data_IF_416097526269
#
_entry.id   IF_416097526269
#
_cell.length_a   1.000
_cell.length_b   1.000
_cell.length_c   1.000
_cell.angle_alpha   90.00
_cell.angle_beta   90.00
_cell.angle_gamma   90.00
#
_symmetry.space_group_name_H-M   'P 1'
#
loop_
_entity.id
_entity.type
_entity.pdbx_description
1 polymer ?
#
# COMPACT_ATOMS: atom_id res chain seq x y z
N UNK A 1 25.42 12.32 -8.97
CA UNK A 1 25.35 12.98 -10.49
C UNK A 1 25.17 14.29 -10.56
N UNK A 2 26.19 15.01 -11.19
CA UNK A 2 26.42 16.96 -11.06
C UNK A 2 25.23 16.79 -12.69
N UNK A 3 24.18 18.56 -12.61
CA UNK A 3 23.09 18.82 -13.44
C UNK A 3 24.16 18.75 -15.13
N UNK A 4 23.02 18.34 -15.80
CA UNK A 4 23.58 18.82 -17.42
C UNK A 4 22.41 19.26 -18.34
N UNK A 5 22.57 20.14 -19.44
CA UNK A 5 21.43 19.49 -19.88
C UNK A 5 21.12 18.39 -20.69
N UNK A 6 21.65 17.78 -20.73
CA UNK A 6 21.95 16.61 -21.64
C UNK A 6 20.34 15.79 -20.77
N UNK A 7 20.86 15.84 -19.35
CA UNK A 7 20.03 15.19 -18.45
C UNK A 7 18.37 15.76 -18.61
N UNK A 8 18.54 16.93 -18.34
CA UNK A 8 16.90 17.43 -18.91
C UNK A 8 16.05 17.38 -20.24
N UNK A 9 17.60 16.82 -21.53
CA UNK A 9 16.63 15.90 -22.50
C UNK A 9 15.97 14.88 -22.44
N UNK A 10 16.16 14.40 -21.39
CA UNK A 10 15.43 12.66 -20.70
C UNK A 10 13.93 12.77 -20.18
N UNK A 11 13.39 14.45 -20.00
CA UNK A 11 12.18 14.81 -20.01
C UNK A 11 11.31 14.14 -20.83
N UNK A 12 10.30 13.40 -20.83
CA UNK A 12 9.18 12.72 -21.76
C UNK A 12 8.70 13.85 -22.16
N UNK A 13 8.27 14.18 -23.21
CA UNK A 13 7.50 14.88 -23.81
C UNK A 13 8.29 16.54 -23.89
N UNK A 14 9.64 17.00 -23.64
CA UNK A 14 9.85 17.73 -23.29
C UNK A 14 9.66 18.66 -24.43
N UNK A 15 10.14 18.94 -25.98
CA UNK A 15 9.87 19.41 -27.22
C UNK A 15 8.69 19.94 -27.34
N UNK A 16 7.81 19.27 -26.79
CA UNK A 16 6.09 19.76 -26.91
C UNK A 16 5.68 20.33 -25.98
N UNK A 17 6.46 20.03 -24.28
CA UNK A 17 6.16 20.94 -23.36
C UNK A 17 6.65 22.56 -23.76
N UNK A 18 8.02 22.24 -24.41
CA UNK A 18 8.93 24.01 -24.85
C UNK A 18 7.86 25.09 -25.51
N UNK A 19 7.40 24.09 -26.62
CA UNK A 19 6.07 24.85 -27.81
C UNK A 19 5.65 25.42 -27.28
N UNK A 20 4.83 24.72 -26.68
CA UNK A 20 3.09 24.85 -25.71
C UNK A 20 3.42 26.64 -25.04
N UNK A 21 4.47 25.96 -23.96
CA UNK A 21 4.57 27.38 -23.40
C UNK A 21 5.01 28.79 -23.71
N UNK A 22 5.90 28.27 -25.36
CA UNK A 22 6.63 29.35 -25.84
C UNK A 22 4.92 30.22 -26.81
N UNK A 23 4.45 29.30 -27.69
CA UNK A 23 3.29 29.72 -28.38
C UNK A 23 2.08 30.87 -27.76
N UNK A 24 2.27 30.11 -26.16
CA UNK A 24 1.07 31.17 -25.58
C UNK A 24 1.86 32.03 -24.55
N UNK A 25 3.22 32.40 -25.14
CA UNK A 25 3.74 33.72 -24.20
C UNK A 25 4.16 33.16 -22.61
N UNK A 26 3.90 32.14 -21.77
CA UNK A 26 4.01 31.74 -20.60
C UNK A 26 5.55 31.58 -20.16
N UNK A 27 5.39 32.07 -18.65
CA UNK A 27 7.28 31.26 -18.31
C UNK A 27 6.42 30.10 -17.65
N UNK A 28 7.34 28.48 -17.94
CA UNK A 28 7.20 27.80 -17.36
C UNK A 28 8.11 26.92 -16.93
N UNK A 29 8.34 26.28 -15.61
CA UNK A 29 9.21 25.66 -15.52
C UNK A 29 9.31 23.93 -15.11
N UNK A 30 10.21 23.18 -15.33
CA UNK A 30 9.57 21.53 -14.84
C UNK A 30 10.61 21.26 -13.21
N UNK A 31 9.87 21.18 -12.62
CA UNK A 31 9.75 21.27 -10.70
C UNK A 31 9.47 20.30 -10.11
N UNK A 32 10.32 20.04 -9.13
CA UNK A 32 9.94 18.69 -7.95
C UNK A 32 10.77 17.53 -8.18
N UNK A 33 9.92 16.17 -7.93
CA UNK A 33 11.00 15.04 -7.72
C UNK A 33 10.85 14.70 -9.13
N UNK A 34 10.39 15.18 -10.44
CA UNK A 34 11.13 14.65 -11.35
C UNK A 34 12.56 15.02 -12.02
N UNK A 35 13.05 16.38 -11.25
CA UNK A 35 14.61 16.63 -11.56
C UNK A 35 15.39 16.02 -10.47
N UNK A 36 15.07 15.85 -9.44
CA UNK A 36 15.91 14.75 -8.32
C UNK A 36 15.92 13.40 -8.61
N UNK A 37 14.62 12.45 -9.23
CA UNK A 37 14.47 11.39 -9.91
C UNK A 37 15.76 11.53 -11.34
N UNK A 38 15.80 12.15 -11.73
CA UNK A 38 17.22 12.40 -12.91
C UNK A 38 18.26 12.31 -12.40
N UNK A 39 18.32 13.29 -11.37
CA UNK A 39 19.96 13.48 -10.23
C UNK A 39 19.96 12.26 -9.69
N UNK A 40 19.33 11.01 -9.91
CA UNK A 40 18.97 9.90 -8.98
C UNK A 40 19.69 8.65 -10.19
N UNK A 41 19.35 9.17 -11.58
CA UNK A 41 19.61 7.78 -12.96
C UNK A 41 18.12 7.44 -12.47
N UNK A 42 16.85 7.59 -12.20
CA UNK A 42 16.03 6.56 -12.08
C UNK A 42 14.41 7.42 -13.34
N UNK A 43 14.12 6.79 -14.03
CA UNK A 43 12.81 6.90 -15.23
C UNK A 43 11.85 7.82 -14.16
N UNK A 44 11.49 8.73 -15.40
CA UNK A 44 10.50 9.85 -15.27
C UNK A 44 9.38 9.83 -15.77
N UNK A 45 8.55 9.18 -15.21
CA UNK A 45 7.02 9.11 -15.73
C UNK A 45 5.91 10.52 -15.35
N UNK A 46 6.19 10.61 -14.50
CA UNK A 46 5.31 11.83 -13.77
C UNK A 46 6.48 13.32 -13.86
N UNK A 47 5.62 14.29 -14.02
CA UNK A 47 6.46 15.61 -14.51
C UNK A 47 6.02 16.38 -13.83
N UNK A 48 5.87 17.50 -13.06
CA UNK A 48 5.32 18.71 -12.84
C UNK A 48 6.09 19.61 -12.91
N UNK A 49 4.85 20.52 -13.35
CA UNK A 49 5.28 21.64 -14.58
C UNK A 49 4.52 23.05 -13.23
N UNK A 50 5.39 23.93 -13.21
CA UNK A 50 4.72 25.08 -12.50
C UNK A 50 5.01 26.25 -13.54
N UNK A 51 3.77 26.98 -13.71
CA UNK A 51 3.70 28.09 -14.61
C UNK A 51 3.14 29.43 -14.39
N UNK A 52 4.15 30.29 -14.87
CA UNK A 52 3.19 31.91 -14.39
C UNK A 52 2.62 32.35 -15.50
N UNK A 53 1.29 32.26 -14.94
CA UNK A 53 0.10 32.55 -15.42
C UNK A 53 -0.77 31.52 -15.36
N UNK A 54 -1.22 30.92 -16.66
CA UNK A 54 -2.60 30.38 -16.67
C UNK A 54 -2.33 28.92 -17.11
N UNK A 55 -2.05 28.17 -15.94
CA UNK A 55 -1.43 26.84 -15.63
C UNK A 55 -2.72 25.69 -16.94
N UNK A 56 -3.78 26.07 -16.25
CA UNK A 56 -5.14 25.30 -17.12
C UNK A 56 -4.92 25.64 -18.40
N UNK A 57 -5.19 26.47 -19.07
CA UNK A 57 -4.88 27.15 -20.92
C UNK A 57 -3.35 26.10 -21.17
N UNK A 58 -2.40 26.26 -20.16
CA UNK A 58 -0.99 25.52 -20.53
C UNK A 58 -1.42 24.09 -20.81
N UNK A 59 -2.15 23.12 -19.93
CA UNK A 59 -2.64 21.70 -19.76
C UNK A 59 -3.21 21.70 -20.43
N UNK A 60 -4.46 22.27 -21.01
CA UNK A 60 -5.23 21.88 -22.01
C UNK A 60 -4.31 21.62 -23.69
N UNK A 61 -4.22 22.86 -24.03
CA UNK A 61 -3.21 23.12 -25.21
C UNK A 61 -2.30 21.87 -24.71
N UNK A 62 -1.39 21.49 -24.38
CA UNK A 62 -0.66 20.41 -24.25
C UNK A 62 -1.53 19.19 -24.57
N UNK A 63 -2.10 18.80 -23.29
CA UNK A 63 -3.11 17.92 -23.86
C UNK A 63 -3.69 17.66 -25.38
N UNK A 64 -4.12 18.39 -25.88
CA UNK A 64 -4.77 18.16 -27.31
C UNK A 64 -3.25 18.15 -28.42
N UNK A 65 -1.90 18.62 -27.71
CA UNK A 65 -0.74 18.25 -28.80
C UNK A 65 -0.55 16.92 -28.39
N UNK A 66 -0.54 16.94 -27.32
CA UNK A 66 0.18 15.44 -26.83
C UNK A 66 -1.14 14.02 -27.30
N UNK A 67 -2.19 14.35 -27.44
CA UNK A 67 -3.52 13.88 -27.80
C UNK A 67 -3.40 13.17 -26.57
N UNK A 68 -3.50 13.70 -25.46
CA UNK A 68 -3.42 13.02 -24.00
C UNK A 68 -4.66 13.69 -23.26
N UNK A 69 -5.23 12.86 -21.91
CA UNK A 69 -6.46 13.13 -21.35
C UNK A 69 -6.50 14.23 -20.32
N UNK A 70 -7.06 15.21 -20.49
CA UNK A 70 -7.23 16.22 -19.47
C UNK A 70 -8.05 15.74 -18.46
N UNK A 71 -7.27 16.64 -16.95
CA UNK A 71 -8.27 16.43 -15.75
C UNK A 71 -8.38 17.70 -15.02
N UNK A 72 -8.89 18.40 -14.22
CA UNK A 72 -8.76 19.44 -13.29
C UNK A 72 -9.40 18.70 -11.92
N UNK A 73 -7.73 19.06 -11.34
CA UNK A 73 -7.43 17.68 -10.23
C UNK A 73 -8.14 19.38 -8.73
N UNK A 74 -8.08 20.30 -8.98
CA UNK A 74 -8.23 21.05 -7.91
C UNK A 74 -8.66 22.97 -9.17
N UNK A 75 -9.44 22.88 -8.76
CA UNK A 75 -10.19 24.14 -9.49
C UNK A 75 -10.06 25.46 -8.50
N UNK A 76 -9.90 25.56 -7.32
CA UNK A 76 -9.94 26.35 -6.55
C UNK A 76 -7.86 26.98 -6.95
N UNK A 77 -7.45 26.60 -7.04
CA UNK A 77 -5.80 26.12 -6.73
C UNK A 77 -5.29 26.27 -8.27
N UNK A 78 -5.81 25.93 -9.00
CA UNK A 78 -5.79 25.73 -10.56
C UNK A 78 -5.08 25.06 -11.15
N UNK A 79 -4.67 23.71 -10.16
CA UNK A 79 -4.14 22.36 -10.81
C UNK A 79 -4.68 21.33 -11.43
N UNK A 80 -3.70 21.03 -12.40
CA UNK A 80 -3.92 20.05 -13.47
C UNK A 80 -3.64 19.12 -14.15
N UNK A 81 -3.54 17.90 -14.76
CA UNK A 81 -3.49 16.41 -14.45
C UNK A 81 -3.15 16.33 -16.12
N UNK A 82 -2.40 15.98 -16.64
CA UNK A 82 -2.46 15.99 -18.24
C UNK A 82 -2.04 14.15 -18.13
N UNK A 83 -2.88 13.21 -18.88
CA UNK A 83 -2.10 11.75 -19.06
C UNK A 83 -2.05 11.62 -20.02
N UNK A 84 -1.02 10.94 -20.58
CA UNK A 84 -0.79 10.08 -22.13
C UNK A 84 -0.55 8.78 -21.79
N UNK A 85 -1.05 7.99 -22.04
CA UNK A 85 -1.62 6.45 -22.66
C UNK A 85 -0.45 6.06 -23.83
N UNK A 86 1.03 5.79 -23.51
CA UNK A 86 1.36 4.80 -24.80
C UNK A 86 1.64 3.71 -24.68
N UNK A 87 2.94 2.57 -25.74
CA UNK A 87 2.46 1.26 -25.18
C UNK A 87 3.87 0.95 -24.14
N UNK A 88 4.07 1.60 -23.07
CA UNK A 88 4.23 1.63 -21.81
C UNK A 88 3.25 1.95 -20.49
N UNK A 89 3.93 2.10 -19.63
CA UNK A 89 3.20 3.28 -18.36
C UNK A 89 3.21 4.19 -19.17
N UNK A 90 1.75 5.17 -18.32
CA UNK A 90 1.53 6.15 -18.61
C UNK A 90 2.42 7.18 -18.07
N UNK A 91 2.70 8.18 -19.04
CA UNK A 91 3.31 9.37 -18.72
C UNK A 91 1.95 10.19 -17.98
N UNK A 92 2.64 10.90 -16.90
CA UNK A 92 1.77 11.80 -16.30
C UNK A 92 2.29 13.40 -16.25
N UNK A 93 1.38 14.85 -16.57
CA UNK A 93 2.30 16.02 -16.61
C UNK A 93 0.92 16.45 -15.12
N UNK A 94 1.47 17.17 -14.12
CA UNK A 94 0.81 17.62 -13.31
C UNK A 94 1.05 19.41 -13.59
N UNK A 95 0.46 20.15 -14.06
CA UNK A 95 0.45 21.91 -14.14
C UNK A 95 -0.37 22.48 -12.82
N UNK A 96 0.79 23.12 -12.36
CA UNK A 96 0.14 24.29 -11.26
C UNK A 96 0.45 25.71 -11.46
N UNK A 97 0.11 26.64 -11.38
CA UNK A 97 0.02 28.36 -11.07
C UNK A 97 1.17 28.09 -10.23
N UNK A 98 2.82 29.32 -9.90
CA UNK A 98 3.40 29.57 -9.21
C UNK A 98 2.61 30.07 -8.20
N UNK A 99 3.64 29.30 -6.99
CA UNK A 99 2.96 29.82 -5.88
C UNK A 99 4.36 31.18 -5.22
N UNK A 100 3.28 31.92 -5.13
CA UNK A 100 4.65 33.29 -4.66
C UNK A 100 4.73 34.39 -5.76
N UNK A 101 5.89 35.24 -5.67
CA UNK A 101 6.49 35.56 -6.81
C UNK A 101 6.96 35.76 -7.83
N UNK A 102 8.08 34.52 -8.01
CA UNK A 102 9.09 33.65 -8.78
C UNK A 102 8.94 32.43 -8.07
N UNK A 103 9.70 31.63 -9.32
CA UNK A 103 9.81 30.40 -8.84
C UNK A 103 10.60 30.20 -7.89
N UNK A 104 11.96 31.15 -6.94
CA UNK A 104 12.59 31.08 -6.30
C UNK A 104 11.85 31.32 -4.50
N UNK A 105 10.70 31.70 -4.29
CA UNK A 105 9.21 31.90 -3.79
C UNK A 105 8.88 30.92 -3.49
N UNK A 106 8.44 29.99 -4.96
CA UNK A 106 7.82 28.77 -4.58
C UNK A 106 8.26 27.45 -4.49
N UNK A 107 9.99 27.85 -4.81
CA UNK A 107 10.42 26.49 -4.36
C UNK A 107 10.76 26.18 -2.58
N UNK A 108 10.83 27.71 -2.48
CA UNK A 108 10.93 27.63 -0.73
C UNK A 108 9.81 26.99 -0.14
N UNK A 109 8.20 27.26 -0.68
CA UNK A 109 7.29 26.81 -0.10
C UNK A 109 6.66 25.46 -0.11
N UNK A 110 8.43 24.27 -1.08
CA UNK A 110 7.67 23.46 -1.05
C UNK A 110 8.36 22.34 0.54
N UNK A 111 8.23 20.74 0.34
CA UNK A 111 8.31 20.23 1.30
C UNK A 111 9.72 20.04 1.54
N UNK A 112 10.72 20.08 1.02
CA UNK A 112 11.80 19.28 1.43
C UNK A 112 12.67 19.76 0.28
N UNK A 113 13.97 20.06 0.59
CA UNK A 113 15.32 20.46 -0.52
C UNK A 113 14.90 19.95 -2.00
N UNK A 114 15.29 18.24 -1.54
CA UNK A 114 15.01 17.38 -2.84
C UNK A 114 14.07 17.57 -3.58
N UNK A 115 13.26 18.20 -3.27
CA UNK A 115 11.97 18.01 -4.21
C UNK A 115 11.80 19.86 -4.93
N UNK A 116 12.68 20.82 -4.14
CA UNK A 116 12.46 22.45 -4.37
C UNK A 116 13.70 22.59 -5.23
N UNK A 117 13.70 22.44 -6.68
CA UNK A 117 14.72 22.04 -8.02
C UNK A 117 13.24 22.65 -9.03
N UNK A 118 14.30 23.48 -9.82
CA UNK A 118 13.33 23.98 -10.63
C UNK A 118 14.56 23.93 -12.22
N UNK A 119 14.17 23.66 -13.57
CA UNK A 119 14.58 24.20 -14.94
C UNK A 119 13.62 25.24 -15.55
N UNK A 120 14.21 26.13 -16.13
CA UNK A 120 13.52 27.00 -17.26
C UNK A 120 12.93 25.77 -18.11
N UNK A 121 11.74 26.12 -18.58
CA UNK A 121 11.45 25.78 -20.32
C UNK A 121 11.74 26.32 -21.28
N UNK A 122 11.84 27.65 -20.88
CA UNK A 122 12.62 28.68 -22.10
C UNK A 122 14.39 29.00 -21.73
N UNK A 123 14.99 29.17 -22.54
CA UNK A 123 16.15 29.90 -22.45
C UNK A 123 17.15 28.74 -22.37
N UNK A 124 18.14 28.99 -21.49
CA UNK A 124 19.29 27.75 -21.26
C UNK A 124 18.56 26.71 -19.68
N UNK A 125 18.56 25.76 -19.63
CA UNK A 125 18.35 24.53 -19.16
C UNK A 125 18.85 24.61 -18.04
N UNK A 126 19.14 25.78 -17.50
CA UNK A 126 20.43 25.92 -15.88
C UNK A 126 19.48 25.56 -14.67
N UNK A 127 19.50 24.59 -13.66
CA UNK A 127 19.58 24.25 -12.22
C UNK A 127 19.09 25.56 -11.56
N UNK A 128 18.28 25.52 -11.39
CA UNK A 128 17.42 26.62 -10.18
C UNK A 128 17.63 25.97 -9.00
N UNK A 129 18.60 25.92 -8.11
CA UNK A 129 18.44 25.43 -6.67
C UNK A 129 18.65 25.85 -5.60
N UNK A 130 17.54 26.72 -4.69
CA UNK A 130 17.83 28.33 -4.32
C UNK A 130 18.18 27.69 -2.50
N UNK A 131 18.35 26.24 -2.43
CA UNK A 131 18.13 25.91 -1.15
C UNK A 131 18.80 24.32 -0.61
N UNK A 132 19.82 24.25 -1.76
CA UNK A 132 20.32 23.08 -2.05
C UNK A 132 20.39 21.57 -1.93
N UNK A 133 19.36 21.43 -2.85
CA UNK A 133 18.71 20.51 -2.78
C UNK A 133 19.22 19.29 -3.55
N UNK A 134 20.26 19.85 -4.70
CA UNK A 134 21.35 18.64 -5.02
C UNK A 134 22.14 18.44 -4.45
N UNK A 135 23.03 19.27 -3.67
CA UNK A 135 23.64 18.75 -2.37
C UNK A 135 22.89 17.98 -1.49
N UNK A 136 21.76 17.87 -0.89
CA UNK A 136 21.28 17.55 -0.16
C UNK A 136 20.91 15.66 -1.01
N UNK A 137 20.54 16.27 -2.30
CA UNK A 137 20.66 14.71 -2.84
C UNK A 137 21.73 13.82 -3.24
N UNK A 138 23.08 14.37 -3.25
CA UNK A 138 24.10 13.82 -2.97
C UNK A 138 24.59 13.17 -1.78
N UNK A 139 24.36 13.80 -0.49
CA UNK A 139 24.56 13.62 0.66
C UNK A 139 23.28 12.39 1.07
N UNK A 140 22.41 12.22 0.50
CA UNK A 140 21.50 11.19 0.73
C UNK A 140 20.86 11.90 1.72
N UNK A 141 20.23 13.05 1.74
CA UNK A 141 18.94 13.82 2.78
C UNK A 141 17.98 14.19 2.55
N UNK A 142 16.88 14.10 3.55
CA UNK A 142 15.98 14.98 3.31
C UNK A 142 15.46 16.16 4.51
N UNK A 143 15.66 17.11 3.68
CA UNK A 143 15.70 18.37 4.52
C UNK A 143 14.57 19.25 4.51
N UNK A 144 14.06 20.00 5.42
CA UNK A 144 12.63 21.25 4.98
C UNK A 144 13.02 22.26 4.18
N UNK A 145 12.42 22.49 3.45
CA UNK A 145 12.72 24.08 2.66
C UNK A 145 12.78 25.21 3.59
N UNK A 146 11.87 25.09 4.81
CA UNK A 146 11.83 26.23 5.71
C UNK A 146 11.05 25.89 7.03
N UNK A 147 11.65 26.70 7.84
CA UNK A 147 10.68 26.40 9.43
C UNK A 147 9.36 26.22 9.52
N UNK A 148 8.84 26.69 8.69
CA UNK A 148 6.62 26.94 8.62
C UNK A 148 6.39 25.63 8.27
N UNK A 149 7.87 25.03 7.36
CA UNK A 149 7.22 23.53 6.42
C UNK A 149 6.26 22.39 6.84
N UNK A 150 6.40 22.42 7.91
CA UNK A 150 5.32 21.61 8.76
C UNK A 150 3.91 21.92 9.97
N UNK A 151 4.21 23.70 9.50
CA UNK A 151 3.10 24.46 9.77
C UNK A 151 2.02 24.60 8.49
N UNK A 152 2.50 24.29 7.83
CA UNK A 152 1.83 24.95 6.32
C UNK A 152 1.50 23.61 5.92
N UNK A 153 1.90 22.41 6.27
CA UNK A 153 1.41 21.27 5.95
C UNK A 153 1.56 20.03 6.65
N UNK A 154 0.75 19.44 7.92
CA UNK A 154 1.45 19.05 8.74
C UNK A 154 1.72 17.35 8.41
N UNK A 155 0.73 16.86 6.95
CA UNK A 155 1.18 15.93 6.57
C UNK A 155 2.77 16.06 6.16
N UNK A 156 3.78 16.37 5.78
CA UNK A 156 5.04 16.79 5.37
C UNK A 156 5.87 16.27 6.68
N UNK A 157 5.23 15.94 7.72
CA UNK A 157 5.48 15.25 9.17
C UNK A 157 6.01 13.33 8.69
N UNK A 158 4.86 12.64 7.80
CA UNK A 158 5.06 11.87 7.59
C UNK A 158 5.70 11.40 5.95
N UNK A 159 5.48 12.53 5.33
CA UNK A 159 6.06 12.80 4.43
C UNK A 159 7.91 12.60 4.36
N UNK A 160 8.58 13.19 5.02
CA UNK A 160 9.54 13.13 5.62
C UNK A 160 10.37 11.59 5.60
N UNK A 161 9.38 10.61 6.50
CA UNK A 161 9.81 9.02 6.52
C UNK A 161 9.89 8.73 5.45
N UNK A 162 8.21 8.88 4.69
CA UNK A 162 7.92 8.31 3.62
C UNK A 162 9.19 8.44 2.51
N UNK A 163 10.00 9.83 2.23
CA UNK A 163 11.51 10.03 1.49
C UNK A 163 12.17 9.54 1.73
N UNK A 164 12.38 9.23 3.31
CA UNK A 164 13.53 8.84 3.65
C UNK A 164 13.77 7.42 3.15
N UNK A 165 12.64 6.56 3.85
CA UNK A 165 12.37 5.21 3.34
C UNK A 165 11.99 5.01 1.21
N UNK A 166 11.60 5.31 0.96
CA UNK A 166 11.65 5.40 -0.91
C UNK A 166 12.88 5.43 -1.43
N UNK A 167 13.90 6.84 -0.91
CA UNK A 167 15.32 6.79 -1.48
C UNK A 167 16.22 6.63 -0.88
N UNK A 168 15.76 5.65 0.14
CA UNK A 168 16.54 5.79 1.28
C UNK A 168 18.02 6.08 1.63
N UNK A 169 17.25 7.79 1.78
CA UNK A 169 17.93 8.84 2.64
C UNK A 169 17.41 8.40 3.82
N UNK A 170 18.55 9.62 4.84
CA UNK A 170 18.36 10.12 6.39
C UNK A 170 17.63 11.16 5.93
N UNK A 171 17.08 11.37 6.96
CA UNK A 171 16.19 12.66 7.84
C UNK A 171 17.46 13.34 8.39
N UNK A 172 17.55 15.00 7.65
CA UNK A 172 18.70 15.63 8.49
C UNK A 172 18.26 16.21 10.13
N UNK A 173 19.30 15.74 10.20
CA UNK A 173 18.81 16.28 12.44
C UNK A 173 18.25 17.22 12.83
N UNK A 174 18.27 18.32 12.02
CA UNK A 174 17.43 19.57 12.44
C UNK A 174 15.74 19.43 11.93
N UNK A 175 15.99 18.53 10.87
CA UNK A 175 14.27 18.44 10.44
C UNK A 175 13.89 17.35 11.14
N UNK A 176 14.52 16.68 12.07
CA UNK A 176 14.09 15.36 12.39
C UNK A 176 13.66 15.73 14.05
N UNK A 177 14.30 16.46 14.40
CA UNK A 177 14.15 17.35 15.72
C UNK A 177 12.72 18.30 15.68
N UNK A 178 12.69 18.78 14.67
CA UNK A 178 11.54 19.72 13.96
C UNK A 178 10.28 19.29 14.16
N UNK A 179 10.41 18.10 13.52
CA UNK A 179 9.30 16.75 13.72
C UNK A 179 8.46 16.57 15.09
N UNK A 180 9.39 16.19 15.67
CA UNK A 180 8.86 16.47 17.14
C UNK A 180 8.40 17.34 17.68
N UNK A 181 8.69 18.38 17.65
CA UNK A 181 7.82 19.89 17.80
C UNK A 181 6.79 20.49 17.17
N UNK A 182 6.14 19.48 16.12
CA UNK A 182 5.02 19.90 15.13
C UNK A 182 3.99 18.84 14.90
N UNK A 183 3.63 17.64 15.82
CA UNK A 183 3.22 16.66 15.98
C UNK A 183 1.69 16.81 15.92
N UNK A 184 1.08 17.90 16.85
CA UNK A 184 -0.38 17.74 17.11
C UNK A 184 -1.08 17.83 16.45
N UNK A 185 -0.94 18.87 15.43
CA UNK A 185 -1.51 19.17 14.03
C UNK A 185 -2.02 17.82 13.39
N UNK A 186 -1.08 16.79 13.25
CA UNK A 186 -1.20 15.33 12.17
C UNK A 186 -2.19 14.80 12.95
N UNK A 187 -2.77 14.74 13.88
CA UNK A 187 -4.76 14.46 14.48
C UNK A 187 -5.27 15.21 13.55
N UNK A 188 -5.35 15.92 13.09
CA UNK A 188 -6.27 16.55 12.14
C UNK A 188 -6.30 16.74 10.47
N UNK A 189 -4.85 16.12 10.38
CA UNK A 189 -5.12 15.50 8.55
C UNK A 189 -5.90 14.59 8.50
N UNK A 190 -6.46 14.62 7.26
CA UNK A 190 -7.47 13.44 6.77
C UNK A 190 -6.50 12.29 6.62
N UNK A 191 -7.47 11.17 7.50
CA UNK A 191 -6.78 9.84 7.14
C UNK A 191 -6.56 8.99 5.71
N UNK A 192 -6.63 9.44 4.81
CA UNK A 192 -6.61 8.84 3.66
C UNK A 192 -5.41 9.60 2.86
N UNK A 193 -5.07 10.77 3.43
CA UNK A 193 -3.20 11.37 2.81
C UNK A 193 -2.67 10.59 3.90
N UNK A 194 -3.16 10.47 5.29
CA UNK A 194 -2.06 9.80 6.17
C UNK A 194 -1.44 8.24 5.43
N UNK A 195 -2.71 7.32 4.78
CA UNK A 195 -2.62 5.76 4.43
C UNK A 195 -1.66 6.04 3.28
N UNK A 196 -2.03 6.67 2.55
CA UNK A 196 -1.48 7.09 1.69
C UNK A 196 0.40 6.89 1.63
N UNK A 197 0.99 7.87 2.30
CA UNK A 197 2.34 7.97 2.90
C UNK A 197 2.68 6.35 3.70
N UNK A 198 1.95 6.47 4.32
CA UNK A 198 2.10 5.21 5.35
C UNK A 198 2.35 3.34 4.20
N UNK A 199 1.66 3.70 3.69
CA UNK A 199 1.53 2.56 3.54
C UNK A 199 2.57 2.81 2.00
N UNK A 200 2.78 3.34 0.81
CA UNK A 200 4.15 3.72 0.44
C UNK A 200 5.76 3.43 1.58
N UNK A 201 5.38 3.62 2.72
CA UNK A 201 6.68 3.58 3.46
C UNK A 201 6.30 1.95 3.78
N UNK A 202 5.12 0.95 3.89
CA UNK A 202 5.14 -0.48 4.35
C UNK A 202 5.92 -1.38 3.13
N UNK A 203 5.23 -1.04 1.73
CA UNK A 203 5.66 -1.05 0.77
C UNK A 203 7.23 -1.35 0.11
N UNK A 204 8.38 -0.66 1.02
CA UNK A 204 9.52 -0.38 1.34
C UNK A 204 9.89 -1.72 1.82
N UNK A 205 11.07 -1.89 1.24
CA UNK A 205 12.20 -3.22 2.27
C UNK A 205 12.83 -2.68 3.74
N UNK A 206 12.59 -3.23 4.74
CA UNK A 206 13.08 -2.67 6.68
C UNK A 206 12.03 -1.68 6.70
N UNK A 207 10.76 -1.54 5.88
CA UNK A 207 10.00 -0.37 6.61
C UNK A 207 9.78 -0.36 8.57
N UNK A 208 10.35 -1.42 9.12
CA UNK A 208 10.61 -1.37 10.47
C UNK A 208 11.27 -0.56 11.05
N UNK A 209 12.56 -0.16 10.25
CA UNK A 209 13.45 0.53 10.43
C UNK A 209 12.94 2.25 10.71
N UNK A 210 11.79 2.34 9.85
CA UNK A 210 10.93 3.56 9.48
C UNK A 210 10.38 3.70 10.25
N UNK A 211 9.52 2.77 10.85
CA UNK A 211 8.60 2.59 11.87
C UNK A 211 8.82 2.63 13.73
N UNK A 212 10.48 2.56 13.98
CA UNK A 212 11.48 2.86 14.75
C UNK A 212 11.33 4.46 15.19
N UNK A 213 12.00 4.88 13.79
CA UNK A 213 12.42 6.31 13.68
C UNK A 213 11.06 7.02 13.96
N UNK A 214 9.81 6.74 13.28
CA UNK A 214 8.46 7.45 13.55
C UNK A 214 8.41 7.52 15.46
N UNK A 215 8.33 6.33 15.30
CA UNK A 215 8.09 6.19 17.23
C UNK A 215 9.08 7.07 18.00
N UNK A 216 10.09 7.27 17.62
CA UNK A 216 11.28 8.05 18.72
C UNK A 216 11.28 9.23 18.75
N UNK A 217 9.91 9.93 17.54
CA UNK A 217 9.59 11.11 16.99
C UNK A 217 8.49 11.64 17.90
N UNK A 218 7.74 10.37 18.09
CA UNK A 218 6.46 10.44 19.32
C UNK A 218 4.97 10.75 17.90
N UNK A 219 5.66 10.08 16.49
CA UNK A 219 4.36 10.57 15.42
C UNK A 219 3.50 9.41 15.29
N UNK A 220 4.01 8.08 15.80
CA UNK A 220 2.75 6.76 16.24
C UNK A 220 2.07 7.05 17.41
N UNK A 221 2.61 7.78 18.34
CA UNK A 221 1.99 8.22 19.41
C UNK A 221 0.57 8.91 19.17
N UNK A 222 0.82 10.21 18.14
CA UNK A 222 -0.26 10.97 17.69
C UNK A 222 -1.39 10.28 16.68
N UNK A 223 -0.73 8.85 15.70
CA UNK A 223 -1.08 8.37 14.98
C UNK A 223 -2.18 7.41 15.19
N UNK A 224 -1.73 6.63 16.10
CA UNK A 224 -2.33 5.45 16.46
C UNK A 224 -2.27 5.14 18.28
N UNK A 225 -1.84 6.46 18.77
CA UNK A 225 -2.51 6.12 20.33
C UNK A 225 -0.97 5.47 20.87
N UNK A 226 0.23 4.78 20.17
CA UNK A 226 0.88 4.43 20.89
C UNK A 226 2.29 4.80 21.71
N UNK A 227 1.89 4.07 23.09
CA UNK A 227 3.50 4.67 23.52
C UNK A 227 5.02 4.13 22.46
N UNK A 228 6.11 4.91 23.04
CA UNK A 228 6.91 4.59 22.40
C UNK A 228 7.93 3.63 22.65
N UNK A 229 7.70 2.82 24.19
CA UNK A 229 7.77 1.63 24.70
C UNK A 229 7.82 0.45 23.90
N UNK A 230 6.81 0.24 23.39
CA UNK A 230 6.24 -0.37 22.51
C UNK A 230 6.33 -0.83 21.09
N UNK A 231 7.08 0.15 20.41
CA UNK A 231 6.87 0.61 19.14
C UNK A 231 8.35 -0.36 18.66
N UNK A 232 9.77 -0.35 19.39
CA UNK A 232 10.78 -0.97 18.96
C UNK A 232 10.93 -2.25 18.79
N UNK A 233 9.53 -3.04 19.77
CA UNK A 233 9.28 -4.53 19.64
C UNK A 233 8.62 -4.64 18.23
N UNK A 234 7.43 -4.02 17.99
CA UNK A 234 6.66 -4.12 17.15
C UNK A 234 7.10 -3.93 15.89
N UNK A 235 7.91 -3.20 16.14
CA UNK A 235 8.71 -2.61 14.42
C UNK A 235 9.40 -3.78 13.62
N UNK A 236 10.19 -4.75 14.87
CA UNK A 236 10.81 -6.40 14.61
C UNK A 236 9.69 -7.19 14.09
N UNK A 237 8.66 -6.89 14.36
CA UNK A 237 7.52 -7.80 13.38
C UNK A 237 7.04 -7.61 12.03
N UNK A 238 7.67 -6.23 11.78
CA UNK A 238 7.28 -5.96 10.55
C UNK A 238 8.63 -6.87 9.12
N UNK A 239 9.32 -6.35 10.32
CA UNK A 239 11.17 -7.30 9.95
C UNK A 239 10.76 -9.00 9.33
N UNK A 240 10.39 -9.17 10.21
CA UNK A 240 9.89 -10.59 10.26
C UNK A 240 8.89 -11.41 9.33
N UNK A 241 7.90 -10.41 8.93
CA UNK A 241 6.94 -10.64 7.57
C UNK A 241 7.71 -10.41 6.79
N UNK A 242 8.58 -9.81 6.10
CA UNK A 242 9.89 -9.10 4.98
C UNK A 242 10.72 -10.75 4.88
N UNK A 243 11.22 -11.29 5.53
CA UNK A 243 11.57 -12.16 5.83
C UNK A 243 11.29 -13.11 5.72
N UNK A 244 10.06 -13.86 6.09
CA UNK A 244 9.41 -14.89 5.38
C UNK A 244 8.77 -14.71 4.06
N UNK A 245 8.42 -13.86 3.73
CA UNK A 245 7.96 -13.29 2.55
C UNK A 245 8.92 -13.37 1.35
N UNK A 246 9.88 -12.82 1.59
CA UNK A 246 11.21 -12.93 0.58
C UNK A 246 11.58 -14.60 0.89
N UNK A 247 12.01 -15.15 1.86
CA UNK A 247 12.50 -16.48 2.07
C UNK A 247 10.98 -17.10 1.24
N UNK A 248 10.23 -17.07 1.13
CA UNK A 248 8.84 -18.01 0.35
C UNK A 248 9.04 -17.91 -0.98
N UNK A 249 9.03 -16.44 -1.57
CA UNK A 249 9.18 -16.27 -3.07
C UNK A 249 9.99 -16.47 -3.63
N UNK A 250 11.55 -16.24 -3.03
CA UNK A 250 12.60 -16.92 -3.64
C UNK A 250 12.73 -17.91 -3.66
N UNK A 251 11.82 -18.99 -3.53
CA UNK A 251 11.68 -20.43 -3.83
C UNK A 251 11.63 -20.55 -5.16
N UNK A 252 11.71 -21.71 -5.26
CA UNK A 252 11.91 -22.31 -7.13
C UNK A 252 9.75 -23.22 -6.91
N UNK A 253 9.06 -22.70 -7.44
CA UNK A 253 7.90 -23.42 -7.84
C UNK A 253 6.84 -22.52 -7.68
N UNK A 254 5.51 -23.27 -8.13
CA UNK A 254 3.92 -22.73 -8.21
C UNK A 254 3.92 -22.19 -7.19
N UNK A 255 3.95 -22.42 -5.65
CA UNK A 255 3.99 -22.00 -4.49
C UNK A 255 4.50 -20.67 -4.45
N UNK A 256 5.69 -20.34 -5.07
CA UNK A 256 6.33 -19.20 -4.61
C UNK A 256 5.71 -18.39 -5.63
N UNK A 257 5.25 -18.18 -6.89
CA UNK A 257 4.80 -18.14 -7.90
C UNK A 257 3.60 -17.02 -7.20
N UNK A 258 2.61 -17.68 -6.63
CA UNK A 258 1.46 -17.63 -6.19
C UNK A 258 1.85 -16.89 -4.77
N UNK A 259 2.15 -16.90 -3.93
CA UNK A 259 2.60 -16.02 -2.82
C UNK A 259 2.90 -14.66 -3.79
N UNK A 260 4.08 -14.74 -4.10
CA UNK A 260 4.55 -13.58 -4.85
C UNK A 260 3.40 -12.72 -5.53
N UNK A 261 2.74 -13.68 -6.49
CA UNK A 261 1.31 -12.48 -6.91
C UNK A 261 0.67 -11.83 -6.21
N UNK A 262 0.07 -13.02 -5.11
CA UNK A 262 -0.79 -12.68 -3.67
C UNK A 262 -0.20 -11.44 -3.22
N UNK A 263 1.19 -11.53 -2.35
CA UNK A 263 1.39 -10.00 -1.92
C UNK A 263 1.57 -8.97 -2.56
N UNK A 264 1.21 -8.81 -3.87
CA UNK A 264 1.63 -7.96 -4.81
C UNK A 264 -0.04 -7.53 -4.94
N UNK A 265 -0.75 -8.26 -4.89
CA UNK A 265 -2.29 -7.62 -4.92
C UNK A 265 -2.73 -6.44 -4.16
N UNK A 266 -2.90 -5.63 -5.05
CA UNK A 266 -3.62 -4.16 -4.10
C UNK A 266 -5.19 -4.27 -4.25
N UNK A 267 -5.78 -4.14 -2.71
CA UNK A 267 -6.97 -4.34 -2.21
C UNK A 267 -8.03 -3.17 -1.91
N UNK A 268 -6.85 -2.09 -2.14
CA UNK A 268 -7.45 -0.68 -2.23
C UNK A 268 -6.31 0.17 -3.07
N UNK A 269 -6.59 1.42 -3.50
CA UNK A 269 -5.62 2.07 -3.67
C UNK A 269 -4.52 2.38 -3.34
N UNK A 270 -3.29 1.47 -4.01
CA UNK A 270 -2.16 1.69 -2.51
C UNK A 270 -1.79 0.75 -1.86
N UNK A 271 -2.65 0.14 -1.34
CA UNK A 271 -2.76 -0.75 -0.15
C UNK A 271 -2.64 -2.45 -1.05
N UNK A 272 -1.20 -2.61 -0.83
CA UNK A 272 -0.71 -4.30 -0.76
C UNK A 272 -1.34 -4.84 0.40
N UNK A 273 -1.17 -6.44 0.01
CA UNK A 273 -1.65 -7.22 0.44
C UNK A 273 -0.61 -7.58 1.71
N UNK A 274 1.04 -7.16 1.24
CA UNK A 274 1.97 -7.26 1.77
C UNK A 274 2.23 -6.50 2.43
N UNK A 275 1.38 -5.02 2.35
CA UNK A 275 1.40 -4.25 3.46
C UNK A 275 0.47 -4.20 4.11
N UNK A 276 -0.04 -4.26 4.01
CA UNK A 276 -1.35 -5.03 5.55
C UNK A 276 -0.85 -6.02 6.25
N UNK A 277 0.11 -6.84 5.68
CA UNK A 277 0.21 -8.49 6.79
C UNK A 277 1.44 -7.52 7.81
N UNK A 278 2.26 -6.22 6.59
CA UNK A 278 3.42 -5.58 7.76
C UNK A 278 2.71 -5.08 8.87
N UNK A 279 1.43 -4.50 8.59
CA UNK A 279 0.65 -3.39 9.05
C UNK A 279 0.40 -4.22 10.52
N UNK A 280 -0.60 -5.42 10.29
CA UNK A 280 -1.04 -6.47 10.89
C UNK A 280 -0.18 -6.82 12.32
N UNK A 281 0.93 -7.19 11.68
CA UNK A 281 1.97 -7.62 12.38
C UNK A 281 3.07 -6.55 13.12
N UNK A 282 2.66 -5.38 13.17
CA UNK A 282 2.71 -4.31 13.87
C UNK A 282 1.54 -4.53 14.96
N UNK A 283 0.97 -3.74 14.37
CA UNK A 283 -0.33 -3.60 15.68
C UNK A 283 -0.39 -4.68 16.25
N UNK A 284 -0.41 -5.87 15.97
CA UNK A 284 -0.41 -7.22 17.03
C UNK A 284 0.82 -6.98 17.80
N UNK A 285 1.84 -6.97 17.54
CA UNK A 285 2.77 -6.65 18.35
C UNK A 285 2.54 -5.35 19.69
N UNK A 286 2.22 -4.97 19.00
CA UNK A 286 1.75 -3.40 19.69
C UNK A 286 1.17 -3.53 20.32
N UNK A 287 0.08 -4.52 21.10
CA UNK A 287 -0.95 -4.73 21.36
C UNK A 287 -1.86 -3.75 20.98
N UNK A 288 -2.51 -3.30 19.95
CA UNK A 288 -3.50 -2.07 19.80
C UNK A 288 -4.64 -3.40 18.86
N UNK A 289 -5.90 -2.79 19.12
CA UNK A 289 -6.95 -3.19 18.28
C UNK A 289 -6.71 -2.96 16.31
N UNK A 290 -7.25 -3.89 15.27
CA UNK A 290 -7.00 -4.06 14.32
C UNK A 290 -8.31 -2.48 13.88
N UNK A 291 -9.21 -2.06 14.43
CA UNK A 291 -9.85 -0.94 14.13
C UNK A 291 -9.51 0.29 14.66
N UNK A 292 -8.36 0.37 15.56
CA UNK A 292 -7.69 1.37 15.37
C UNK A 292 -6.81 2.14 14.23
N UNK A 293 -6.11 1.40 13.66
CA UNK A 293 -5.17 1.61 12.18
C UNK A 293 -6.02 1.98 11.10
N UNK A 294 -7.34 1.08 11.41
CA UNK A 294 -8.14 0.67 10.03
C UNK A 294 -9.51 2.17 10.05
N UNK A 295 -9.73 2.88 11.12
CA UNK A 295 -10.54 3.96 11.41
C UNK A 295 -9.64 4.88 11.09
N UNK A 296 -8.10 5.39 11.46
CA UNK A 296 -7.37 6.12 11.49
C UNK A 296 -6.96 6.81 10.22
N UNK A 297 -6.51 5.00 9.33
CA UNK A 297 -6.19 5.51 7.70
C UNK A 297 -7.36 5.57 7.08
N UNK A 298 -8.41 5.21 7.46
CA UNK A 298 -9.83 4.95 5.98
C UNK A 298 -9.70 3.96 5.39
N UNK A 299 -9.53 2.62 5.92
CA UNK A 299 -9.33 1.23 5.42
C UNK A 299 -10.49 1.19 4.34
N UNK A 300 -10.57 0.40 3.27
CA UNK A 300 -12.07 -0.06 2.61
C UNK A 300 -12.20 -1.32 3.60
N UNK A 301 -13.63 -1.43 3.13
CA UNK A 301 -13.80 -2.88 3.79
C UNK A 301 -13.48 -4.08 3.36
N UNK A 302 -12.60 -4.31 2.39
CA UNK A 302 -11.82 -5.31 1.90
C UNK A 302 -10.33 -5.25 2.49
N UNK A 303 -9.67 -4.53 2.82
CA UNK A 303 -8.42 -4.28 3.61
C UNK A 303 -8.85 -4.25 4.75
N UNK A 304 -9.97 -3.82 5.61
CA UNK A 304 -10.08 -4.06 7.12
C UNK A 304 -10.57 -5.37 7.38
N UNK A 305 -11.37 -6.52 6.60
CA UNK A 305 -11.69 -7.50 6.79
C UNK A 305 -10.30 -8.60 6.39
N UNK A 306 -9.11 -8.25 5.81
CA UNK A 306 -8.00 -8.83 5.90
C UNK A 306 -7.15 -8.74 6.81
N UNK A 307 -7.13 -7.53 7.61
CA UNK A 307 -6.52 -7.18 8.63
C UNK A 307 -7.18 -7.47 9.97
N UNK A 308 -8.51 -7.63 9.93
CA UNK A 308 -9.04 -8.28 11.34
C UNK A 308 -8.81 -9.68 11.02
N UNK A 309 -8.77 -10.14 10.18
CA UNK A 309 -8.23 -11.84 9.93
C UNK A 309 -7.15 -12.61 10.56
N UNK A 310 -6.48 -11.44 9.90
CA UNK A 310 -4.56 -11.57 10.30
C UNK A 310 -4.19 -11.57 12.04
N UNK A 311 -5.00 -10.83 12.42
CA UNK A 311 -5.09 -10.02 13.85
C UNK A 311 -5.63 -11.26 14.42
N UNK A 312 -7.32 -11.63 14.02
CA UNK A 312 -7.84 -12.70 14.63
C UNK A 312 -6.76 -14.33 14.83
N UNK A 313 -6.24 -14.43 13.54
CA UNK A 313 -4.90 -15.76 13.51
C UNK A 313 -4.28 -15.53 14.90
N UNK A 314 -3.73 -14.83 15.67
CA UNK A 314 -3.33 -14.81 17.40
C UNK A 314 -3.99 -15.64 17.88
N UNK A 315 -5.13 -15.99 18.13
CA UNK A 315 -6.08 -16.86 19.09
C UNK A 315 -6.13 -18.25 19.02
N UNK A 316 -5.57 -19.01 17.51
CA UNK A 316 -5.81 -20.17 17.19
C UNK A 316 -5.04 -21.02 18.11
N UNK A 317 -5.21 -22.11 18.17
CA UNK A 317 -3.98 -22.79 19.10
C UNK A 317 -2.98 -23.13 18.94
N UNK A 318 -2.10 -23.07 18.42
CA UNK A 318 -0.36 -23.73 18.11
C UNK A 318 -0.18 -25.04 17.79
N UNK A 319 -1.61 -25.69 18.05
CA UNK A 319 -0.88 -27.74 18.40
C UNK A 319 -1.89 -28.44 17.58
N UNK A 320 -2.16 -27.35 16.19
CA UNK A 320 -3.62 -28.40 15.89
C UNK A 320 -3.71 -27.99 14.41
N UNK A 321 -3.18 -27.99 13.42
CA UNK A 321 -3.37 -27.54 12.01
C UNK A 321 -2.36 -28.82 11.26
N UNK A 322 -2.12 -30.08 12.33
CA UNK A 322 -2.01 -31.33 11.12
C UNK A 322 -2.93 -32.10 10.73
N UNK A 323 -3.86 -31.61 10.71
CA UNK A 323 -5.69 -32.42 9.91
C UNK A 323 -5.96 -31.26 8.80
N UNK A 324 -6.43 -31.80 7.62
CA UNK A 324 -7.56 -31.61 6.75
C UNK A 324 -8.58 -30.70 7.32
N UNK A 325 -9.04 -30.98 8.05
CA UNK A 325 -10.15 -30.66 8.90
C UNK A 325 -9.88 -29.37 9.68
N UNK A 326 -8.36 -29.35 10.82
CA UNK A 326 -8.24 -28.22 11.09
C UNK A 326 -7.32 -27.19 9.68
N UNK A 327 -6.98 -27.67 9.22
CA UNK A 327 -6.61 -26.66 7.83
C UNK A 327 -8.19 -25.73 7.85
N UNK A 328 -8.77 -26.41 7.16
CA UNK A 328 -9.77 -26.27 6.80
C UNK A 328 -10.40 -25.04 7.64
N UNK A 329 -10.67 -25.37 8.92
CA UNK A 329 -11.30 -23.96 9.80
C UNK A 329 -10.45 -23.26 9.71
N UNK A 330 -9.19 -23.36 9.92
CA UNK A 330 -8.04 -22.20 10.10
C UNK A 330 -8.51 -21.08 8.62
N UNK A 331 -8.36 -21.55 7.23
CA UNK A 331 -8.99 -20.66 6.55
C UNK A 331 -10.35 -20.43 6.66
N UNK A 332 -11.08 -21.05 6.65
CA UNK A 332 -12.94 -20.89 6.63
C UNK A 332 -12.68 -19.73 7.56
N UNK A 333 -12.35 -19.93 9.22
CA UNK A 333 -12.59 -19.00 10.28
C UNK A 333 -11.71 -17.58 9.79
N UNK A 334 -11.28 -17.61 9.06
CA UNK A 334 -9.99 -16.58 9.02
C UNK A 334 -10.35 -15.71 7.46
N UNK A 335 -11.55 -15.97 6.82
CA UNK A 335 -12.44 -15.45 5.51
C UNK A 335 -12.20 -13.84 5.88
N UNK A 336 -11.93 -13.03 4.89
CA UNK A 336 -10.89 -13.45 3.43
C UNK A 336 -9.32 -13.70 3.60
N UNK A 337 -8.95 -13.93 4.41
CA UNK A 337 -7.53 -14.03 4.43
C UNK A 337 -7.12 -15.19 3.94
N UNK A 338 -6.09 -15.33 3.10
CA UNK A 338 -5.38 -16.96 2.25
C UNK A 338 -4.21 -17.07 2.22
N UNK A 339 -3.20 -17.09 1.30
CA UNK A 339 -2.33 -17.24 1.39
C UNK A 339 -1.09 -16.47 2.66
N UNK A 340 -1.25 -15.53 2.77
CA UNK A 340 -1.09 -14.17 3.40
C UNK A 340 -1.18 -14.69 5.09
N UNK A 341 -2.03 -15.58 6.01
CA UNK A 341 -2.29 -16.21 6.75
C UNK A 341 -1.26 -17.44 7.39
N UNK A 342 -0.57 -18.33 6.60
CA UNK A 342 0.26 -18.95 7.11
C UNK A 342 1.58 -18.35 7.17
N UNK A 343 2.11 -17.23 6.06
CA UNK A 343 2.76 -16.42 6.61
C UNK A 343 3.08 -15.95 7.59
N UNK A 344 1.90 -15.06 8.37
CA UNK A 344 2.04 -13.84 9.05
C UNK A 344 1.69 -14.94 10.82
N UNK A 345 1.36 -16.42 10.42
CA UNK A 345 1.51 -17.15 11.34
C UNK A 345 2.79 -17.74 11.81
N UNK A 346 3.71 -17.91 10.92
CA UNK A 346 5.29 -18.57 10.64
C UNK A 346 6.20 -17.04 11.08
N UNK A 347 5.68 -15.74 10.44
CA UNK A 347 6.41 -15.05 11.01
C UNK A 347 6.37 -14.82 12.20
N UNK A 348 5.34 -14.46 13.45
CA UNK A 348 4.69 -14.61 14.55
C UNK A 348 5.39 -15.67 15.50
N UNK A 349 6.26 -16.92 14.56
CA UNK A 349 6.63 -18.16 15.48
C UNK A 349 5.35 -19.31 16.14
N UNK A 350 4.57 -19.31 15.57
CA UNK A 350 3.23 -19.47 15.85
C UNK A 350 3.15 -21.38 15.08
N UNK A 351 3.86 -21.53 13.95
CA UNK A 351 4.17 -22.34 13.25
C UNK A 351 5.53 -22.74 12.62
N UNK A 352 6.49 -24.17 12.17
CA UNK A 352 7.18 -24.15 11.56
C UNK A 352 7.11 -23.80 9.95
N UNK A 353 8.51 -23.90 9.30
CA UNK A 353 8.46 -23.64 8.26
C UNK A 353 7.58 -24.49 7.25
N UNK A 354 8.17 -25.48 7.40
CA UNK A 354 7.52 -26.76 6.86
C UNK A 354 5.78 -26.85 7.00
N UNK A 355 5.35 -26.72 8.35
CA UNK A 355 3.95 -26.50 8.10
C UNK A 355 3.58 -25.34 7.52
N UNK A 356 3.88 -24.35 7.14
CA UNK A 356 3.86 -22.87 6.40
C UNK A 356 3.25 -23.53 5.45
N UNK A 357 4.42 -24.18 4.72
CA UNK A 357 4.30 -24.73 2.92
C UNK A 357 3.33 -25.71 3.17
N UNK A 358 3.13 -26.87 4.19
CA UNK A 358 2.00 -28.15 4.09
C UNK A 358 0.39 -26.98 4.13
N UNK A 359 0.22 -25.52 4.83
CA UNK A 359 -0.93 -25.00 4.96
C UNK A 359 -0.97 -24.37 3.79
N UNK A 360 -0.16 -23.45 2.75
CA UNK A 360 -0.07 -23.07 1.85
C UNK A 360 -0.34 -24.00 0.23
N UNK A 361 0.20 -25.02 0.34
CA UNK A 361 0.05 -26.52 -0.62
C UNK A 361 -1.54 -27.09 -0.44
N UNK A 362 -2.17 -26.92 0.92
CA UNK A 362 -3.62 -27.11 1.02
C UNK A 362 -4.26 -26.09 0.77
N UNK A 363 -3.97 -24.77 0.91
CA UNK A 363 -5.06 -23.80 0.80
C UNK A 363 -4.62 -23.87 -0.89
N UNK A 364 -3.69 -24.17 -1.56
CA UNK A 364 -3.83 -24.35 -2.94
C UNK A 364 -4.48 -25.28 -3.72
N UNK A 365 -4.01 -26.15 -2.99
CA UNK A 365 -4.91 -27.65 -4.02
C UNK A 365 -5.94 -28.33 -3.39
N UNK A 366 -6.37 -27.93 -2.32
CA UNK A 366 -8.10 -28.13 -1.73
C UNK A 366 -8.73 -27.24 -1.39
N UNK A 367 -8.40 -25.84 -0.75
CA UNK A 367 -9.21 -24.88 -0.04
C UNK A 367 -9.82 -24.47 -1.23
N UNK A 368 -8.66 -23.93 -2.60
CA UNK A 368 -9.48 -22.97 -3.10
C UNK A 368 -10.04 -24.01 -4.24
N UNK A 369 -9.74 -25.16 -4.87
CA UNK A 369 -10.29 -26.07 -5.80
C UNK A 369 -11.69 -26.48 -4.92
N UNK A 370 -11.64 -26.73 -4.01
CA UNK A 370 -12.51 -27.80 -3.76
C UNK A 370 -13.78 -27.27 -2.91
N UNK A 371 -13.52 -25.61 -2.57
CA UNK A 371 -14.31 -24.88 -1.79
C UNK A 371 -14.98 -23.96 -2.86
N UNK A 372 -15.13 -23.55 -4.14
CA UNK A 372 -15.32 -23.23 -4.86
C UNK A 372 -16.75 -23.28 -5.66
N UNK A 373 -16.63 -24.09 -5.48
CA UNK A 373 -18.68 -24.70 -5.66
C UNK A 373 -18.72 -25.85 -4.82
N UNK A 374 -19.92 -25.66 -4.41
CA UNK A 374 -20.55 -27.11 -3.90
C UNK A 374 -21.35 -28.36 -4.74
N UNK A 375 -20.95 -29.35 -4.18
CA UNK A 375 -21.30 -30.12 -5.06
C UNK A 375 -23.07 -30.47 -4.97
N UNK A 376 -23.70 -29.84 -4.20
CA UNK A 376 -25.00 -29.62 -4.20
C UNK A 376 -25.32 -28.46 -4.23
N UNK A 377 -26.30 -28.16 -5.14
CA UNK A 377 -27.16 -26.66 -4.47
C UNK A 377 -27.56 -26.71 -3.45
N UNK A 378 -28.52 -25.02 -3.19
CA UNK A 378 -29.75 -25.63 -1.72
C UNK A 378 -30.71 -25.91 -1.93
N UNK A 379 -31.31 -26.32 -3.10
CA UNK A 379 -31.95 -26.65 -3.84
C UNK A 379 -32.43 -28.53 -3.60
N UNK A 380 -30.83 -28.91 -3.88
CA UNK A 380 -30.96 -30.60 -3.79
C UNK A 380 -30.87 -30.67 -2.20
N UNK A 381 -30.16 -29.62 -1.20
CA UNK A 381 -29.83 -29.91 -0.17
C UNK A 381 -31.42 -29.78 0.64
N UNK A 382 -32.39 -29.09 0.50
CA UNK A 382 -33.47 -28.74 1.11
C UNK A 382 -34.66 -30.38 0.50
N UNK A 383 -34.44 -30.75 -0.55
CA UNK A 383 -35.27 -31.65 -0.97
C UNK A 383 -34.75 -33.12 -0.14
N UNK A 384 -33.29 -32.82 -0.11
CA UNK A 384 -32.46 -33.89 0.18
C UNK A 384 -32.54 -34.81 1.76
N UNK A 385 -32.62 -33.28 2.68
CA UNK A 385 -33.45 -33.39 3.41
C UNK A 385 -34.54 -33.15 4.36
N UNK A 386 -35.33 -33.06 3.24
CA UNK A 386 -36.71 -32.30 3.61
C UNK A 386 -36.86 -31.16 4.75
N UNK A 387 -35.96 -30.05 4.16
CA UNK A 387 -35.95 -29.13 5.18
C UNK A 387 -36.37 -27.52 4.04
N UNK A 388 -37.29 -26.66 5.04
CA UNK A 388 -37.45 -25.26 4.35
C UNK A 388 -35.59 -24.56 4.29
N UNK A 389 -36.07 -23.49 3.39
CA UNK A 389 -34.63 -22.52 3.20
C UNK A 389 -34.42 -22.14 5.07
N UNK A 390 -33.34 -22.22 5.14
CA UNK A 390 -32.97 -21.36 6.56
C UNK A 390 -31.71 -22.21 7.38
N UNK A 391 -31.67 -21.68 8.21
CA UNK A 391 -30.36 -22.58 8.83
C UNK A 391 -29.92 -23.87 9.14
N UNK A 392 -31.00 -24.82 8.81
CA UNK A 392 -30.35 -26.27 8.32
C UNK A 392 -29.37 -26.61 7.43
N UNK A 393 -30.05 -25.51 5.80
CA UNK A 393 -29.43 -25.50 4.80
C UNK A 393 -27.91 -24.92 4.60
N UNK A 394 -27.81 -23.75 5.57
CA UNK A 394 -26.91 -23.07 6.04
C UNK A 394 -26.00 -24.08 6.51
N UNK A 395 -26.04 -25.01 7.45
CA UNK A 395 -24.62 -26.18 8.24
C UNK A 395 -24.77 -27.37 7.53
N UNK A 396 -25.69 -27.73 6.63
CA UNK A 396 -25.55 -28.27 5.74
C UNK A 396 -24.56 -28.19 4.40
N UNK A 397 -24.50 -26.93 3.93
CA UNK A 397 -23.83 -26.33 3.22
C UNK A 397 -22.27 -26.26 4.21
N UNK A 398 -22.22 -25.76 5.26
CA UNK A 398 -20.42 -25.76 5.90
C UNK A 398 -20.30 -27.17 6.33
N UNK A 399 -20.61 -28.33 6.53
CA UNK A 399 -20.44 -29.27 6.46
C UNK A 399 -20.48 -30.11 5.22
N UNK A 400 -20.44 -29.90 4.16
CA UNK A 400 -20.35 -30.53 2.77
C UNK A 400 -19.16 -29.30 2.55
N UNK A 401 -18.73 -27.94 3.03
CA UNK A 401 -17.80 -27.45 2.04
C UNK A 401 -16.72 -28.32 2.99
N UNK A 402 -16.64 -28.58 3.96
CA UNK A 402 -15.80 -29.12 5.16
C UNK A 402 -15.36 -30.53 4.55
N UNK A 403 -15.94 -30.95 3.77
CA UNK A 403 -16.51 -32.46 3.67
C UNK A 403 -15.53 -32.67 2.11
N UNK A 404 -15.43 -31.70 1.60
CA UNK A 404 -14.99 -31.32 -0.24
C UNK A 404 -13.85 -30.87 0.27
N UNK A 405 -13.45 -29.84 0.79
CA UNK A 405 -11.86 -29.58 0.85
C UNK A 405 -11.37 -30.42 1.92
N UNK A 406 -11.58 -31.04 2.54
CA UNK A 406 -10.62 -32.71 3.07
C UNK A 406 -10.97 -34.05 2.26
N UNK A 407 -11.22 -33.95 1.04
CA UNK A 407 -11.66 -35.22 0.46
C UNK A 407 -12.48 -35.96 0.92
N UNK A 408 -12.78 -36.17 1.74
CA UNK A 408 -13.98 -36.95 2.32
C UNK A 408 -15.01 -37.13 1.79
N UNK A 409 -15.28 -36.29 0.61
CA UNK A 409 -16.46 -35.90 -0.16
C UNK A 409 -15.95 -35.70 -1.64
N UNK A 410 -15.88 -36.99 -2.90
CA UNK A 410 -15.35 -36.27 -3.82
C UNK A 410 -16.47 -36.06 -4.96
N UNK A 411 -17.66 -36.42 -5.09
CA UNK A 411 -18.77 -36.86 -6.23
C UNK A 411 -20.44 -36.44 -5.10
N UNK A 412 -21.31 -35.96 -5.97
CA UNK A 412 -22.49 -35.65 -5.72
C UNK A 412 -23.35 -36.93 -4.98
N UNK A 413 -22.89 -38.37 -5.35
CA UNK A 413 -23.37 -39.74 -4.86
C UNK A 413 -23.09 -39.25 -3.32
N UNK A 414 -21.79 -39.01 -3.33
CA UNK A 414 -20.81 -39.31 -2.13
C UNK A 414 -21.34 -38.40 -0.77
N UNK A 415 -21.98 -36.67 -1.66
CA UNK A 415 -22.17 -35.80 -0.92
C UNK A 415 -23.52 -36.24 -0.45
N UNK A 416 -24.51 -36.54 -1.08
CA UNK A 416 -25.64 -37.31 -0.81
C UNK A 416 -26.01 -37.85 0.49
N UNK A 417 -24.92 -39.19 -0.14
CA UNK A 417 -24.69 -39.80 1.16
C UNK A 417 -24.24 -39.35 2.57
N UNK A 418 -23.04 -38.76 2.16
CA UNK A 418 -22.45 -38.18 3.49
C UNK A 418 -23.94 -37.29 4.17
N UNK A 419 -24.64 -36.25 4.05
CA UNK A 419 -25.49 -35.21 4.63
C UNK A 419 -26.54 -36.27 5.09
N UNK A 420 -27.09 -37.62 4.27
CA UNK A 420 -28.25 -38.23 4.93
C UNK A 420 -27.34 -38.78 6.17
N UNK A 421 -26.23 -39.59 6.37
CA UNK A 421 -25.45 -40.18 7.63
C UNK A 421 -25.52 -38.97 8.86
N UNK A 422 -24.55 -37.98 8.60
CA UNK A 422 -24.39 -36.85 9.37
C UNK A 422 -25.55 -36.31 10.02
N UNK A 423 -26.75 -35.83 9.15
CA UNK A 423 -27.88 -35.11 9.58
C UNK A 423 -29.41 -35.73 9.75
N UNK A 424 -29.58 -36.83 9.27
CA UNK A 424 -30.70 -37.84 9.25
C UNK A 424 -30.56 -39.16 10.62
N UNK A 425 -29.10 -39.04 11.04
CA UNK A 425 -29.26 -40.17 11.83
C UNK A 425 -28.95 -39.39 13.41
N UNK A 426 -28.94 -37.60 13.39
CA UNK A 426 -28.88 -37.11 14.67
C UNK A 426 -30.56 -36.70 15.02
N UNK A 427 -31.24 -37.19 14.23
CA UNK A 427 -32.84 -37.00 14.72
C UNK A 427 -33.56 -38.18 14.83
N UNK A 428 -33.10 -39.20 15.82
CA UNK A 428 -33.44 -40.38 16.46
C UNK A 428 -33.71 -39.29 18.05
N UNK A 429 -35.29 -39.27 18.64
CA UNK A 429 -35.95 -39.02 19.51
C UNK A 429 -35.06 -39.98 20.56
N UNK A 430 -34.27 -39.02 21.45
CA UNK A 430 -33.87 -39.84 23.03
C UNK A 430 -35.84 -40.12 23.47
N UNK A 431 -36.14 -41.86 23.63
CA UNK A 431 -37.25 -42.12 24.43
C UNK A 431 -37.21 -41.73 25.91
#
# INVERSE_FOLDING_TARGET
MTWSSALFMEIPRLTTLWRVVTDLGLQGYVVGGCLRDLLLGREVNDVDIAVAGDAERCARQFALECRGTFFRLDQERGHCRVVIKGGGQPETFDFAPLRGKDIVADLALRDFTINALAVPLMGQAVLIDPLGGAADISAQLVRRCSRSSFRDDPLRLVRAFRFAATLRFRIETETLAAISGHLPPLANVAGERIRDEFFRILQESGAGSSFCEMGSVGLLGVVFGLESARIGQAAKAIDMVEKVVDSFSLAAGEQAEKIGLRMGVEVQSGVTVLALMKLAAFIDAAGIGPNVPADRLKLGKAARNIMEALCHARALPSAGYHTPSSAFRLFNDSEPAGLELPLQLLARGHITESHCRELAGYYLHSHIPRGGSLLLSSAEIMTLLSVPPGKAVGEAHELLREAQCTGEVNTEAEARAFLRKKLLTTSEPMG
#
